data_IF_894578665224
#
_entry.id   IF_894578665224
#
_cell.length_a   1.000
_cell.length_b   1.000
_cell.length_c   1.000
_cell.angle_alpha   90.00
_cell.angle_beta   90.00
_cell.angle_gamma   90.00
#
_symmetry.space_group_name_H-M   'P 1'
#
loop_
_entity.id
_entity.type
_entity.pdbx_description
1 polymer ?
#
# COMPACT_ATOMS: atom_id res chain seq x y z
N UNK A 1 -9.19 -21.73 -10.13
CA UNK A 1 -8.29 -20.88 -9.33
C UNK A 1 -8.75 -21.25 -8.53
N UNK A 2 -8.00 -22.37 -7.63
CA UNK A 2 -8.32 -22.61 -6.15
C UNK A 2 -7.99 -21.42 -5.08
N UNK A 3 -7.83 -20.39 -4.90
CA UNK A 3 -7.17 -19.30 -4.03
C UNK A 3 -7.78 -19.85 -2.39
N UNK A 4 -6.31 -19.94 -1.49
CA UNK A 4 -5.65 -19.94 -0.20
C UNK A 4 -5.15 -19.07 0.51
N UNK A 5 -5.54 -18.86 1.72
CA UNK A 5 -5.16 -17.44 2.16
C UNK A 5 -4.05 -18.26 3.79
N UNK A 6 -3.47 -17.82 4.30
CA UNK A 6 -2.14 -17.90 5.56
C UNK A 6 -1.83 -16.66 6.05
N UNK A 7 -2.58 -16.80 7.06
CA UNK A 7 -1.89 -15.76 8.80
C UNK A 7 -0.73 -17.47 9.38
N UNK A 8 0.38 -17.40 9.52
CA UNK A 8 0.91 -18.61 9.91
C UNK A 8 2.19 -17.72 10.91
N UNK A 9 2.43 -17.83 12.39
CA UNK A 9 3.94 -17.65 12.71
C UNK A 9 4.56 -18.61 12.72
N UNK A 10 4.73 -19.99 11.29
CA UNK A 10 5.80 -20.49 11.28
C UNK A 10 5.84 -20.83 10.39
N UNK A 11 7.05 -20.55 9.50
CA UNK A 11 7.02 -20.35 8.01
C UNK A 11 7.08 -22.19 7.50
N UNK A 12 7.13 -22.87 8.12
CA UNK A 12 6.78 -24.76 8.22
C UNK A 12 5.80 -25.06 7.59
N UNK A 13 4.93 -24.42 7.84
CA UNK A 13 3.64 -24.59 7.76
C UNK A 13 2.35 -24.06 6.04
N UNK A 14 3.31 -22.97 6.42
CA UNK A 14 2.66 -22.52 4.99
C UNK A 14 3.15 -22.85 3.95
N UNK A 15 4.75 -23.62 4.28
CA UNK A 15 5.26 -24.03 2.74
C UNK A 15 4.60 -25.81 2.91
N UNK A 16 4.34 -26.41 4.15
CA UNK A 16 3.54 -27.95 4.00
C UNK A 16 2.18 -27.86 3.14
N UNK A 17 1.53 -26.35 3.20
CA UNK A 17 0.20 -26.37 2.28
C UNK A 17 0.56 -25.70 1.03
N UNK A 18 0.94 -25.08 1.09
CA UNK A 18 2.13 -25.29 -0.50
C UNK A 18 1.93 -26.15 -1.35
N UNK A 19 3.08 -26.92 -0.65
CA UNK A 19 3.16 -28.51 -0.77
C UNK A 19 1.74 -29.27 -1.63
N UNK A 20 0.86 -29.44 -0.94
CA UNK A 20 -0.23 -29.61 -0.71
C UNK A 20 -1.16 -29.27 -1.80
N UNK A 21 -1.37 -27.82 -2.12
CA UNK A 21 -1.90 -27.11 -2.99
C UNK A 21 -1.56 -27.51 -4.62
N UNK A 22 0.16 -27.72 -4.43
CA UNK A 22 0.81 -28.17 -5.53
C UNK A 22 0.08 -29.27 -6.29
N UNK A 23 0.46 -29.89 -5.24
CA UNK A 23 -0.41 -31.77 -5.34
C UNK A 23 -1.78 -31.74 -5.89
N UNK A 24 -2.26 -30.97 -5.12
CA UNK A 24 -3.49 -31.32 -5.29
C UNK A 24 -4.63 -30.65 -6.47
N UNK A 25 -3.68 -28.82 -6.56
CA UNK A 25 -4.72 -28.16 -7.69
C UNK A 25 -3.62 -27.41 -9.18
N UNK A 26 -2.33 -28.50 -8.96
CA UNK A 26 -1.83 -28.16 -10.00
C UNK A 26 -1.24 -26.98 -10.15
N UNK A 27 -0.77 -27.04 -11.42
CA UNK A 27 -0.31 -25.46 -12.40
C UNK A 27 -1.85 -24.27 -12.06
N UNK A 28 -0.91 -23.41 -12.47
CA UNK A 28 -1.90 -21.92 -12.10
C UNK A 28 -2.67 -21.28 -11.30
N UNK A 29 -2.05 -21.48 -9.80
CA UNK A 29 -2.87 -21.36 -8.65
C UNK A 29 -2.19 -19.97 -7.75
N UNK A 30 -3.15 -19.44 -7.76
CA UNK A 30 -2.89 -18.20 -6.35
C UNK A 30 -2.72 -18.30 -4.70
N UNK A 31 -2.00 -18.32 -4.21
CA UNK A 31 -2.48 -18.26 -2.56
C UNK A 31 -1.84 -17.05 -2.09
N UNK A 32 -3.10 -16.25 -1.06
CA UNK A 32 -3.12 -15.21 -0.50
C UNK A 32 -2.16 -15.06 0.65
N UNK A 33 -1.32 -14.06 1.16
CA UNK A 33 -0.73 -14.23 2.16
C UNK A 33 -0.92 -12.70 2.94
N UNK A 34 -0.49 -12.50 3.84
CA UNK A 34 -0.95 -11.03 4.74
C UNK A 34 0.80 -10.49 4.06
N UNK A 35 1.88 -11.64 4.49
CA UNK A 35 3.04 -11.24 3.79
C UNK A 35 3.45 -11.55 2.95
N UNK A 36 2.31 -12.03 1.87
CA UNK A 36 2.95 -12.67 0.78
C UNK A 36 4.43 -12.45 0.32
N UNK A 37 4.96 -10.73 0.01
CA UNK A 37 6.29 -10.46 -0.74
C UNK A 37 6.85 -11.48 0.22
N UNK A 38 6.63 -11.73 1.57
CA UNK A 38 7.70 -12.23 2.36
C UNK A 38 7.65 -14.01 2.32
N UNK A 39 6.70 -14.14 2.11
CA UNK A 39 6.04 -15.61 1.71
C UNK A 39 6.63 -15.93 0.22
N UNK A 40 6.40 -15.32 -0.27
CA UNK A 40 7.23 -15.23 -1.92
C UNK A 40 8.95 -15.70 -1.84
N UNK A 41 9.17 -15.16 -1.29
CA UNK A 41 10.70 -14.85 -1.30
C UNK A 41 11.17 -16.25 -0.55
N UNK A 42 10.33 -16.94 0.57
CA UNK A 42 10.71 -17.76 1.45
C UNK A 42 10.19 -19.52 0.65
N UNK A 43 9.21 -19.81 0.10
CA UNK A 43 8.73 -20.54 -1.29
C UNK A 43 10.02 -20.97 -2.32
N UNK A 44 10.13 -19.17 -2.33
CA UNK A 44 11.85 -19.01 -3.66
C UNK A 44 12.70 -20.06 -3.51
N UNK A 45 12.89 -20.09 -2.11
CA UNK A 45 14.58 -20.54 -1.49
C UNK A 45 14.35 -21.44 -0.86
N UNK A 46 13.12 -22.39 -0.51
CA UNK A 46 12.80 -23.46 -0.14
C UNK A 46 13.02 -25.18 -1.46
N UNK A 47 12.81 -25.81 -0.57
CA UNK A 47 12.45 -27.35 -1.98
C UNK A 47 11.65 -27.06 -3.09
N UNK A 48 10.51 -26.50 -2.42
CA UNK A 48 9.55 -25.79 -3.21
C UNK A 48 9.57 -25.01 -4.66
N UNK A 49 10.69 -24.45 -4.56
CA UNK A 49 11.04 -23.38 -5.38
C UNK A 49 11.33 -23.33 -6.82
N UNK A 50 11.81 -24.57 -7.24
CA UNK A 50 11.56 -24.86 -8.47
C UNK A 50 10.34 -25.39 -8.72
N UNK A 51 10.05 -26.55 -8.14
CA UNK A 51 8.55 -26.79 -8.25
C UNK A 51 7.16 -26.02 -8.36
N UNK A 52 7.01 -24.60 -7.68
CA UNK A 52 6.30 -23.40 -7.52
C UNK A 52 6.07 -22.71 -8.79
N UNK A 53 7.68 -22.49 -9.56
CA UNK A 53 7.84 -21.98 -10.81
C UNK A 53 7.55 -23.04 -11.90
N UNK A 54 7.75 -24.08 -12.15
CA UNK A 54 7.29 -25.04 -13.06
C UNK A 54 5.84 -25.62 -12.99
N UNK A 55 4.77 -24.92 -11.81
CA UNK A 55 3.48 -24.97 -12.01
C UNK A 55 2.92 -23.33 -12.07
N UNK A 56 3.84 -22.38 -11.74
CA UNK A 56 3.16 -21.17 -12.05
C UNK A 56 2.44 -20.49 -10.90
N UNK A 57 3.04 -20.49 -9.82
CA UNK A 57 2.57 -20.34 -8.34
C UNK A 57 2.61 -18.97 -8.11
N UNK A 58 1.20 -18.28 -8.07
CA UNK A 58 1.10 -17.16 -7.69
C UNK A 58 1.17 -16.93 -5.97
N UNK A 59 1.61 -15.84 -5.66
CA UNK A 59 1.74 -15.02 -4.11
C UNK A 59 1.07 -14.09 -4.14
N UNK A 60 0.43 -13.88 -3.59
CA UNK A 60 -0.43 -12.50 -3.52
C UNK A 60 -0.82 -12.03 -1.89
N UNK A 61 -1.48 -10.75 -2.31
CA UNK A 61 -1.69 -10.06 -0.64
C UNK A 61 -3.12 -10.07 -0.90
N UNK A 62 -4.14 -10.49 -0.28
CA UNK A 62 -5.25 -9.95 0.11
C UNK A 62 -5.55 -8.25 0.12
N UNK A 63 -6.56 -8.11 -0.21
CA UNK A 63 -7.15 -6.77 -0.89
C UNK A 63 -7.31 -5.89 0.62
N UNK A 64 -6.65 -6.26 1.71
CA UNK A 64 -7.05 -5.17 3.08
C UNK A 64 -5.59 -4.61 3.19
N UNK A 65 -4.75 -6.30 3.40
CA UNK A 65 -3.69 -6.21 4.18
C UNK A 65 -2.50 -5.16 2.64
N UNK A 66 -2.49 -5.83 1.44
CA UNK A 66 -2.06 -5.60 0.46
C UNK A 66 -1.65 -3.68 0.86
N UNK A 67 -2.27 -2.94 0.91
CA UNK A 67 -2.23 -1.19 0.77
C UNK A 67 -1.54 -1.01 2.20
N UNK A 68 -1.49 -2.28 3.21
CA UNK A 68 -0.10 -1.79 4.02
C UNK A 68 1.29 -1.71 3.44
N UNK A 69 1.27 -2.58 2.51
CA UNK A 69 2.53 -2.86 1.74
C UNK A 69 3.31 -1.18 0.99
N UNK A 70 4.48 -1.33 1.21
CA UNK A 70 5.40 -0.34 -0.04
C UNK A 70 4.85 -0.78 -1.44
N UNK A 71 4.56 0.31 -2.25
CA UNK A 71 4.15 0.62 -3.15
C UNK A 71 4.63 -0.48 -4.59
N UNK A 72 5.90 -0.79 -4.15
CA UNK A 72 6.62 -1.96 -5.36
C UNK A 72 5.82 -3.18 -5.08
N UNK A 73 6.12 -3.64 -3.53
CA UNK A 73 5.03 -4.51 -3.49
C UNK A 73 3.51 -4.86 -3.67
N UNK A 74 2.82 -3.92 -3.78
CA UNK A 74 0.87 -3.62 -4.28
C UNK A 74 1.53 -4.06 -5.28
N UNK A 75 1.63 -3.03 -6.49
CA UNK A 75 1.50 -3.43 -7.74
C UNK A 75 2.38 -4.76 -8.49
N UNK A 76 3.05 -5.48 -7.09
CA UNK A 76 3.73 -6.81 -7.98
C UNK A 76 2.66 -8.10 -7.33
N UNK A 77 2.00 -7.81 -6.19
CA UNK A 77 1.38 -8.94 -5.44
C UNK A 77 -0.07 -8.35 -5.20
N UNK A 78 -0.42 -7.18 -5.32
CA UNK A 78 -1.87 -6.94 -4.84
C UNK A 78 -3.04 -7.66 -5.63
N UNK A 79 -4.06 -7.47 -5.13
CA UNK A 79 -4.92 -8.46 -6.26
C UNK A 79 -5.68 -7.80 -7.45
N UNK A 80 -5.55 -6.17 -7.46
CA UNK A 80 -6.01 -5.38 -8.02
C UNK A 80 -5.00 -5.35 -9.37
N UNK A 81 -4.13 -5.54 -9.35
CA UNK A 81 -3.04 -5.67 -10.22
C UNK A 81 -2.81 -6.87 -11.24
N UNK A 82 -3.29 -7.87 -10.28
CA UNK A 82 -3.32 -9.47 -10.79
C UNK A 82 -4.92 -10.17 -11.29
N UNK A 83 -4.42 -10.24 -12.85
CA UNK A 83 -5.00 -11.03 -13.65
C UNK A 83 -5.48 -12.36 -13.19
N UNK A 84 -7.19 -13.24 -13.25
CA UNK A 84 -7.26 -14.44 -12.76
C UNK A 84 -8.14 -14.14 -11.52
N UNK A 85 -8.06 -13.08 -10.51
CA UNK A 85 -8.35 -13.70 -8.98
C UNK A 85 -9.70 -12.37 -9.25
N UNK A 86 -10.39 -12.43 -10.02
CA UNK A 86 -11.65 -11.33 -10.27
C UNK A 86 -12.17 -10.41 -9.14
N UNK A 87 -13.08 -11.26 -8.02
CA UNK A 87 -13.47 -9.84 -7.24
C UNK A 87 -12.96 -10.86 -5.80
N UNK A 88 -12.11 -11.61 -5.37
CA UNK A 88 -11.94 -12.48 -4.65
C UNK A 88 -11.72 -11.65 -3.05
N UNK A 89 -11.59 -11.30 -2.37
CA UNK A 89 -10.98 -10.51 -1.09
C UNK A 89 -9.82 -11.95 -0.08
N UNK A 90 -9.65 -12.60 -0.86
CA UNK A 90 -8.82 -13.33 -0.19
C UNK A 90 -8.70 -13.22 1.81
N UNK A 91 -10.14 -12.84 1.96
CA UNK A 91 -9.64 -13.06 3.62
C UNK A 91 -10.33 -14.43 4.08
N UNK A 92 -10.57 -15.25 3.26
CA UNK A 92 -11.13 -16.73 3.59
C UNK A 92 -11.00 -17.30 4.58
N UNK A 93 -9.65 -17.31 4.75
CA UNK A 93 -8.63 -18.17 5.95
C UNK A 93 -9.17 -17.48 7.26
N UNK A 94 -8.70 -16.07 7.32
CA UNK A 94 -8.27 -15.94 8.62
C UNK A 94 -10.38 -15.66 9.50
N UNK A 95 -10.82 -15.53 8.24
CA UNK A 95 -12.52 -16.15 8.79
C UNK A 95 -12.55 -17.36 9.07
N UNK A 96 -11.87 -18.11 8.51
CA UNK A 96 -12.56 -19.37 9.26
C UNK A 96 -11.79 -19.97 10.17
N UNK A 97 -10.36 -19.46 10.60
CA UNK A 97 -9.45 -19.72 11.77
C UNK A 97 -10.18 -18.59 12.92
N UNK A 98 -10.90 -17.14 12.86
CA UNK A 98 -11.79 -16.25 13.52
C UNK A 98 -13.02 -17.42 13.96
N UNK A 99 -13.67 -18.01 13.09
CA UNK A 99 -14.90 -18.90 13.70
C UNK A 99 -14.58 -19.78 14.21
N UNK A 100 -13.47 -20.36 14.50
CA UNK A 100 -12.75 -21.51 15.34
C UNK A 100 -13.10 -21.41 16.43
N UNK A 101 -12.30 -19.16 16.72
CA UNK A 101 -12.73 -19.18 18.38
C UNK A 101 -14.20 -19.60 19.35
N UNK A 102 -14.75 -20.18 18.44
CA UNK A 102 -16.17 -20.47 19.03
C UNK A 102 -16.12 -21.48 20.16
N UNK A 103 -14.86 -22.43 19.50
CA UNK A 103 -14.78 -23.81 20.32
C UNK A 103 -13.82 -23.77 21.51
N UNK A 104 -13.25 -22.69 21.47
CA UNK A 104 -12.32 -22.19 22.23
C UNK A 104 -12.77 -22.46 23.85
N UNK A 105 -13.78 -22.32 24.39
CA UNK A 105 -14.65 -22.52 25.46
C UNK A 105 -14.89 -24.17 25.58
N UNK A 106 -14.84 -25.06 25.08
CA UNK A 106 -14.87 -25.92 24.58
C UNK A 106 -13.48 -26.91 25.59
N UNK A 107 -12.28 -26.51 23.99
CA UNK A 107 -11.21 -27.32 24.22
C UNK A 107 -10.04 -26.33 25.26
N UNK A 108 -10.30 -25.33 26.13
CA UNK A 108 -9.60 -24.54 26.97
C UNK A 108 -8.95 -25.59 27.98
N UNK A 109 -9.85 -27.03 28.48
CA UNK A 109 -9.78 -27.46 29.47
C UNK A 109 -9.88 -28.64 29.43
N UNK A 110 -10.30 -29.12 27.88
CA UNK A 110 -10.19 -30.88 27.20
C UNK A 110 -8.67 -31.20 27.29
N UNK A 111 -8.87 -32.24 27.23
CA UNK A 111 -7.64 -33.76 27.17
C UNK A 111 -7.47 -33.19 25.60
N UNK A 112 -6.19 -33.84 25.33
CA UNK A 112 -5.70 -33.83 23.92
C UNK A 112 -6.84 -34.51 22.78
N UNK A 113 -7.15 -35.66 22.87
CA UNK A 113 -8.29 -36.36 22.65
C UNK A 113 -9.29 -35.51 22.37
N UNK A 114 -10.22 -35.30 22.92
CA UNK A 114 -11.30 -34.21 23.23
C UNK A 114 -11.12 -32.70 22.10
N UNK A 115 -9.84 -32.18 22.40
CA UNK A 115 -9.13 -30.78 21.78
C UNK A 115 -9.32 -30.89 20.26
N UNK A 116 -8.48 -32.68 19.39
CA UNK A 116 -8.98 -32.78 18.52
C UNK A 116 -10.03 -33.25 17.76
N UNK A 117 -11.00 -33.58 18.98
CA UNK A 117 -12.22 -34.26 18.38
C UNK A 117 -13.18 -32.93 17.96
N UNK A 118 -13.25 -32.06 19.08
CA UNK A 118 -14.23 -30.77 19.10
C UNK A 118 -13.74 -29.84 17.52
N UNK A 119 -12.89 -29.72 17.19
CA UNK A 119 -11.89 -29.01 16.45
C UNK A 119 -12.02 -29.49 15.02
N UNK A 120 -11.95 -30.94 14.71
CA UNK A 120 -12.81 -31.29 13.50
C UNK A 120 -14.06 -31.38 13.58
N UNK A 121 -15.10 -31.52 14.61
CA UNK A 121 -16.51 -31.66 14.45
C UNK A 121 -16.83 -30.03 13.96
N UNK A 122 -16.05 -28.88 14.35
CA UNK A 122 -16.14 -28.03 13.92
C UNK A 122 -15.94 -27.70 12.60
N UNK A 123 -14.68 -28.42 11.83
CA UNK A 123 -14.53 -27.65 10.90
C UNK A 123 -15.29 -28.84 9.93
N UNK A 124 -16.25 -29.97 9.73
CA UNK A 124 -16.54 -30.81 9.55
C UNK A 124 -18.04 -29.82 8.91
N UNK A 125 -18.64 -29.31 10.64
CA UNK A 125 -19.95 -28.58 10.23
C UNK A 125 -19.71 -27.28 9.49
N UNK A 126 -18.64 -26.24 9.59
CA UNK A 126 -18.00 -25.84 8.96
C UNK A 126 -18.27 -25.86 7.00
N UNK A 127 -17.62 -26.96 6.76
CA UNK A 127 -17.36 -27.09 5.74
C UNK A 127 -18.62 -27.83 4.60
N UNK A 128 -19.65 -28.23 5.76
CA UNK A 128 -20.98 -28.68 5.03
C UNK A 128 -21.56 -27.25 5.05
N UNK A 129 -21.47 -26.27 6.04
CA UNK A 129 -22.40 -25.23 5.80
C UNK A 129 -21.80 -24.66 4.83
N UNK A 130 -21.03 -24.53 4.40
CA UNK A 130 -19.72 -23.54 3.30
C UNK A 130 -20.63 -24.43 2.05
N UNK A 131 -20.44 -25.77 1.96
CA UNK A 131 -20.80 -26.28 0.46
C UNK A 131 -22.42 -25.95 0.68
N UNK A 132 -23.09 -25.96 1.57
CA UNK A 132 -24.73 -25.88 1.02
C UNK A 132 -24.92 -24.24 0.35
N UNK A 133 -23.71 -23.21 1.01
CA UNK A 133 -23.72 -21.76 0.52
C UNK A 133 -23.28 -21.61 -0.80
N UNK A 134 -22.21 -22.11 -1.82
CA UNK A 134 -21.58 -22.22 -2.24
C UNK A 134 -22.25 -21.59 -3.27
N UNK A 135 -23.32 -22.30 -3.93
CA UNK A 135 -24.28 -21.73 -5.19
C UNK A 135 -24.56 -20.31 -4.85
N UNK A 136 -24.76 -20.22 -3.88
CA UNK A 136 -25.24 -18.44 -3.23
C UNK A 136 -24.51 -17.58 -3.71
N UNK A 137 -22.96 -17.99 -2.88
CA UNK A 137 -21.77 -17.38 -2.83
C UNK A 137 -21.51 -16.72 -4.68
N UNK A 138 -21.28 -18.15 -5.70
CA UNK A 138 -20.79 -17.90 -6.50
C UNK A 138 -21.80 -16.82 -7.39
N UNK A 139 -23.31 -17.10 -7.21
CA UNK A 139 -24.42 -16.11 -7.94
C UNK A 139 -24.50 -14.87 -7.79
N UNK A 140 -24.22 -14.46 -6.31
CA UNK A 140 -24.33 -13.06 -5.57
C UNK A 140 -22.68 -12.49 -6.39
N UNK A 141 -21.37 -13.06 -6.22
CA UNK A 141 -20.18 -12.67 -6.74
C UNK A 141 -20.18 -12.25 -8.43
N UNK A 142 -20.98 -12.93 -9.24
CA UNK A 142 -21.33 -13.32 -10.68
C UNK A 142 -22.30 -11.82 -11.05
N UNK A 143 -23.63 -11.75 -10.12
CA UNK A 143 -24.31 -10.57 -9.84
C UNK A 143 -23.35 -9.09 -9.62
N UNK A 144 -22.33 -9.18 -8.50
CA UNK A 144 -21.95 -8.63 -8.59
C UNK A 144 -20.53 -7.46 -9.44
N UNK A 145 -19.82 -8.96 -10.07
CA UNK A 145 -19.49 -8.45 -11.65
C UNK A 145 -19.85 -7.86 -12.51
N UNK A 146 -21.16 -8.43 -12.91
CA UNK A 146 -21.99 -7.51 -13.91
C UNK A 146 -22.36 -6.50 -13.46
N UNK A 147 -22.57 -5.96 -11.96
CA UNK A 147 -22.88 -4.36 -11.80
C UNK A 147 -21.63 -4.08 -12.05
N UNK A 148 -20.58 -4.19 -11.76
CA UNK A 148 -19.31 -3.26 -11.58
C UNK A 148 -19.13 -3.05 -12.75
N UNK A 149 -18.97 -4.02 -14.18
CA UNK A 149 -18.70 -4.00 -15.42
C UNK A 149 -19.97 -2.78 -15.54
N UNK A 150 -21.12 -3.07 -16.08
CA UNK A 150 -22.56 -2.13 -16.14
C UNK A 150 -22.05 -1.15 -15.49
N UNK A 151 -21.62 -0.60 -14.55
CA UNK A 151 -21.30 0.46 -13.93
C UNK A 151 -19.95 1.28 -14.66
N UNK A 152 -19.39 0.52 -14.43
CA UNK A 152 -17.70 1.35 -14.54
C UNK A 152 -17.40 1.33 -16.12
N UNK A 153 -18.46 0.62 -17.19
CA UNK A 153 -17.62 0.36 -18.56
C UNK A 153 -17.95 2.03 -19.11
N UNK A 154 -19.21 2.44 -19.12
CA UNK A 154 -19.41 3.49 -19.73
C UNK A 154 -18.80 4.89 -19.15
N UNK A 155 -18.49 5.02 -17.92
CA UNK A 155 -17.27 5.74 -17.08
C UNK A 155 -15.77 5.76 -17.71
N UNK A 156 -15.62 4.36 -17.71
CA UNK A 156 -14.03 4.45 -18.16
C UNK A 156 -14.15 5.05 -20.06
N UNK A 157 -14.95 4.68 -20.52
CA UNK A 157 -15.11 4.86 -21.68
C UNK A 157 -15.15 6.28 -22.14
N UNK A 158 -15.98 7.02 -21.50
CA UNK A 158 -15.87 8.55 -21.34
C UNK A 158 -14.87 9.42 -20.58
N UNK A 159 -14.10 8.69 -20.00
CA UNK A 159 -12.86 8.90 -19.37
C UNK A 159 -11.43 8.86 -20.82
N UNK A 160 -11.44 7.51 -21.62
CA UNK A 160 -10.98 7.37 -22.09
C UNK A 160 -11.01 8.08 -23.81
N UNK A 161 -12.34 8.40 -23.83
CA UNK A 161 -12.62 9.18 -25.13
C UNK A 161 -12.07 10.42 -24.66
N UNK A 162 -12.28 11.54 -23.22
CA UNK A 162 -11.88 12.29 -23.21
C UNK A 162 -10.42 12.99 -23.26
N UNK A 163 -9.58 11.90 -23.06
CA UNK A 163 -8.25 12.10 -22.77
C UNK A 163 -7.73 11.19 -23.41
N UNK A 164 -8.03 11.06 -24.56
CA UNK A 164 -7.57 9.73 -25.92
C UNK A 164 -6.59 9.00 -24.92
N UNK A 165 -6.66 8.27 -24.67
CA UNK A 165 -6.18 6.55 -23.59
C UNK A 165 -6.65 5.40 -24.46
N UNK A 166 -5.96 4.71 -24.42
CA UNK A 166 -6.34 3.45 -24.75
C UNK A 166 -6.27 2.05 -23.76
N UNK A 167 -7.04 1.30 -24.06
CA UNK A 167 -6.87 -0.12 -23.40
C UNK A 167 -5.33 -0.38 -23.26
N UNK A 168 -4.29 -0.44 -23.82
CA UNK A 168 -2.84 -0.81 -23.86
C UNK A 168 -2.79 0.01 -23.15
N UNK A 169 -3.03 1.34 -23.09
CA UNK A 169 -1.79 2.60 -22.13
C UNK A 169 -2.49 1.85 -20.54
N UNK A 170 -3.42 1.77 -20.50
CA UNK A 170 -3.99 1.53 -18.84
C UNK A 170 -3.35 0.06 -18.50
N UNK A 171 -3.17 -0.79 -19.25
CA UNK A 171 -2.36 -1.69 -19.15
C UNK A 171 -0.66 -1.82 -19.04
N UNK A 172 -0.09 -0.47 -19.81
CA UNK A 172 1.32 -0.63 -19.70
C UNK A 172 1.08 0.40 -18.57
N UNK A 173 0.70 1.28 -17.98
CA UNK A 173 1.05 2.26 -16.73
C UNK A 173 1.26 1.31 -15.66
N UNK A 174 0.68 0.06 -14.96
CA UNK A 174 1.25 -0.50 -14.22
C UNK A 174 2.66 -1.05 -14.21
N UNK A 175 3.19 -1.40 -15.56
CA UNK A 175 4.50 -2.44 -15.75
C UNK A 175 5.39 -0.88 -15.51
N UNK A 176 5.09 0.48 -15.78
CA UNK A 176 5.88 1.61 -16.35
C UNK A 176 6.10 2.29 -14.86
N UNK A 177 5.07 2.44 -13.89
CA UNK A 177 5.21 2.58 -12.70
C UNK A 177 5.97 1.52 -11.88
N UNK A 178 5.81 0.31 -12.01
CA UNK A 178 6.46 -0.62 -11.44
C UNK A 178 8.08 -0.43 -12.09
N UNK A 179 8.37 -0.27 -13.09
CA UNK A 179 10.10 -0.05 -13.68
C UNK A 179 10.33 1.29 -13.19
N UNK A 180 9.81 2.30 -13.03
CA UNK A 180 10.16 3.82 -12.71
C UNK A 180 10.31 3.35 -10.98
N UNK A 181 9.59 3.15 -9.93
CA UNK A 181 9.53 3.02 -8.47
C UNK A 181 11.11 2.31 -8.68
N UNK A 182 11.31 1.16 -9.60
CA UNK A 182 12.11 0.45 -9.36
C UNK A 182 14.09 1.13 -9.66
N UNK A 183 13.71 2.28 -10.66
CA UNK A 183 14.70 2.82 -10.71
C UNK A 183 15.00 4.13 -10.10
N UNK A 184 13.93 5.11 -9.75
CA UNK A 184 13.37 5.62 -8.87
C UNK A 184 14.09 5.63 -7.43
N UNK A 185 15.42 5.19 -7.00
CA UNK A 185 15.60 4.88 -6.17
C UNK A 185 16.21 6.42 -5.12
N UNK A 186 16.37 7.61 -5.97
CA UNK A 186 16.62 8.88 -5.41
C UNK A 186 16.48 9.83 -6.10
N UNK A 187 16.23 11.37 -5.54
CA UNK A 187 15.66 12.27 -6.48
C UNK A 187 16.51 12.74 -6.79
N UNK A 188 17.21 13.43 -8.42
CA UNK A 188 18.00 13.89 -9.26
C UNK A 188 18.94 14.86 -7.78
N UNK A 189 20.04 15.04 -7.60
CA UNK A 189 21.01 15.49 -6.73
C UNK A 189 20.38 17.31 -7.06
N UNK A 190 20.21 18.00 -8.36
CA UNK A 190 19.64 19.01 -8.87
C UNK A 190 18.48 19.24 -8.13
N UNK A 191 17.61 18.41 -8.42
CA UNK A 191 15.85 18.93 -7.88
C UNK A 191 16.15 19.02 -5.98
N UNK A 192 17.00 17.97 -5.90
CA UNK A 192 17.13 17.96 -3.99
C UNK A 192 17.86 19.39 -3.65
N UNK A 193 18.43 19.58 -4.48
CA UNK A 193 19.56 21.39 -4.27
C UNK A 193 18.49 22.18 -4.15
N UNK A 194 18.15 22.29 -5.21
CA UNK A 194 17.12 23.42 -5.55
C UNK A 194 15.51 23.40 -4.62
N UNK A 195 15.15 22.19 -4.04
CA UNK A 195 13.83 22.41 -3.26
C UNK A 195 14.68 22.66 -1.18
N UNK A 196 16.29 22.01 -1.36
CA UNK A 196 17.04 22.71 -0.25
C UNK A 196 17.02 24.57 -0.25
N UNK A 197 17.09 24.70 -1.61
CA UNK A 197 17.74 26.48 -1.63
C UNK A 197 16.44 27.22 -1.58
N UNK A 198 15.18 26.83 -2.45
CA UNK A 198 13.68 27.04 -1.84
C UNK A 198 13.20 27.10 -0.60
N UNK A 199 13.44 26.41 0.27
CA UNK A 199 13.33 25.97 1.54
C UNK A 199 13.99 27.38 2.41
N UNK A 200 15.25 27.38 2.31
CA UNK A 200 16.43 28.37 2.71
C UNK A 200 15.78 29.62 2.47
N UNK A 201 15.56 29.75 1.30
CA UNK A 201 14.73 31.57 0.99
C UNK A 201 13.64 31.46 1.52
N UNK A 202 12.60 30.41 1.18
CA UNK A 202 11.48 30.86 1.93
C UNK A 202 11.17 31.08 3.62
N UNK A 203 12.38 30.47 3.94
CA UNK A 203 12.72 31.04 6.05
C UNK A 203 13.11 32.35 5.72
N UNK A 204 14.14 33.07 5.03
CA UNK A 204 14.63 34.42 4.50
C UNK A 204 13.13 35.40 4.57
N UNK A 205 12.52 34.89 3.72
CA UNK A 205 11.19 35.75 3.11
C UNK A 205 10.28 35.73 4.68
N UNK A 206 10.14 34.92 4.98
CA UNK A 206 9.41 34.77 6.41
C UNK A 206 10.02 35.91 7.46
N UNK A 207 11.31 35.61 7.17
CA UNK A 207 11.69 36.25 8.67
C UNK A 207 11.78 37.69 7.89
N UNK A 208 12.33 38.08 7.20
CA UNK A 208 11.43 39.33 6.51
C UNK A 208 10.42 40.03 6.50
N UNK A 209 9.27 39.31 5.99
CA UNK A 209 7.95 39.49 6.21
C UNK A 209 8.13 40.21 8.04
N UNK A 210 8.34 39.14 9.02
CA UNK A 210 8.47 39.35 10.06
C UNK A 210 8.66 40.56 10.57
N UNK A 211 10.45 41.01 10.72
CA UNK A 211 10.68 41.77 10.42
C UNK A 211 10.13 42.93 10.37
N UNK A 212 9.58 43.45 9.17
CA UNK A 212 8.25 44.44 8.60
C UNK A 212 7.27 44.74 9.58
N UNK A 213 6.72 43.74 10.18
CA UNK A 213 5.61 43.37 10.67
C UNK A 213 5.70 44.31 12.23
N UNK A 214 7.20 44.41 12.75
CA UNK A 214 7.83 44.40 14.01
C UNK A 214 8.37 45.93 14.28
N UNK A 215 8.52 46.24 13.33
CA UNK A 215 8.71 47.82 13.43
C UNK A 215 8.12 48.74 13.90
N UNK A 216 7.39 48.79 14.21
CA UNK A 216 6.68 49.18 15.39
C UNK A 216 7.15 49.17 17.24
N UNK A 217 7.90 47.96 17.42
CA UNK A 217 7.90 47.62 18.90
C UNK A 217 9.59 46.65 18.93
N UNK A 218 10.04 48.52 19.61
CA UNK A 218 11.98 48.51 19.95
C UNK A 218 12.21 46.49 20.09
N UNK A 219 11.70 46.38 20.64
CA UNK A 219 12.59 44.91 21.39
C UNK A 219 11.50 43.48 20.58
N UNK A 220 10.85 43.48 20.31
CA UNK A 220 10.54 42.61 19.27
C UNK A 220 11.22 42.59 17.99
N UNK A 221 11.44 43.95 17.28
CA UNK A 221 11.94 44.34 16.41
C UNK A 221 13.46 44.42 16.11
N UNK A 222 14.18 44.50 17.09
CA UNK A 222 15.43 43.77 17.61
C UNK A 222 15.74 42.45 17.62
N UNK A 223 14.82 41.62 18.19
CA UNK A 223 14.72 40.50 18.29
C UNK A 223 14.50 39.48 16.26
N UNK A 224 13.50 40.31 15.54
CA UNK A 224 13.20 39.77 14.35
C UNK A 224 14.54 40.16 13.46
N UNK A 225 14.97 41.50 13.17
CA UNK A 225 16.30 41.79 12.98
C UNK A 225 17.40 40.58 13.06
N UNK A 226 18.05 40.31 14.09
CA UNK A 226 18.59 39.16 14.27
C UNK A 226 18.54 37.84 13.65
N UNK A 227 17.24 37.70 13.67
CA UNK A 227 16.32 36.30 12.94
C UNK A 227 16.35 36.37 11.33
N UNK A 228 16.19 37.85 11.00
CA UNK A 228 16.69 37.87 9.62
C UNK A 228 18.18 38.00 9.42
N UNK A 229 18.78 38.47 9.66
CA UNK A 229 20.30 38.52 9.55
C UNK A 229 20.72 36.75 9.91
N UNK A 230 20.70 36.12 10.22
CA UNK A 230 20.42 34.82 10.88
C UNK A 230 20.15 34.03 9.52
N UNK A 231 19.24 34.22 8.69
CA UNK A 231 18.59 34.01 7.45
C UNK A 231 19.32 33.96 6.26
N UNK A 232 19.45 35.36 6.29
CA UNK A 232 20.22 35.91 5.09
C UNK A 232 21.71 35.04 4.99
N UNK A 233 22.58 35.20 6.47
CA UNK A 233 23.66 34.42 6.16
C UNK A 233 23.91 32.73 6.11
N UNK A 234 22.51 32.15 6.36
CA UNK A 234 22.33 31.13 5.86
C UNK A 234 22.46 30.53 4.50
N UNK A 235 21.57 31.54 3.81
CA UNK A 235 21.26 31.78 2.28
C UNK A 235 22.43 31.62 1.88
N UNK A 236 23.40 32.81 1.72
CA UNK A 236 24.52 33.09 1.59
C UNK A 236 25.69 31.89 1.47
N UNK A 237 25.34 31.67 3.25
CA UNK A 237 26.75 29.96 3.14
C UNK A 237 26.01 29.08 2.07
N UNK A 238 24.51 29.20 1.88
CA UNK A 238 24.18 28.16 0.92
C UNK A 238 24.78 28.15 -0.15
N UNK A 239 24.17 29.56 -0.95
CA UNK A 239 24.84 30.09 -2.41
C UNK A 239 26.38 29.62 -2.59
N UNK A 240 27.37 29.95 -1.65
CA UNK A 240 28.71 29.69 -1.75
C UNK A 240 28.94 28.25 -1.75
N UNK A 241 28.28 27.41 -0.83
CA UNK A 241 28.76 26.02 -0.82
C UNK A 241 27.91 25.36 -1.82
N UNK A 242 27.64 25.73 -2.47
CA UNK A 242 26.77 25.17 -3.92
C UNK A 242 26.78 25.78 -5.14
N UNK A 243 27.94 26.77 -5.22
CA UNK A 243 28.50 27.78 -6.30
C UNK A 243 27.15 27.94 -7.22
N UNK A 244 25.92 28.56 -6.33
CA UNK A 244 25.03 29.21 -6.71
C UNK A 244 25.83 30.69 -7.01
N UNK A 245 25.61 30.92 -8.35
CA UNK A 245 26.10 32.94 -9.26
C UNK A 245 24.81 33.48 -9.08
N UNK A 246 23.57 33.13 -8.60
CA UNK A 246 22.50 33.82 -8.78
C UNK A 246 21.50 33.62 -8.15
N UNK A 247 21.69 35.10 -6.99
CA UNK A 247 20.40 34.90 -6.16
C UNK A 247 19.16 34.35 -6.69
N UNK A 248 18.38 33.51 -6.16
CA UNK A 248 16.99 33.27 -6.73
C UNK A 248 16.08 34.02 -5.59
N UNK A 249 15.35 35.57 -6.26
CA UNK A 249 13.93 36.16 -6.44
C UNK A 249 12.92 35.24 -6.37
N UNK A 250 11.94 35.70 -6.02
CA UNK A 250 10.65 35.49 -6.21
C UNK A 250 10.09 35.33 -7.36
N UNK A 251 10.70 36.35 -8.64
CA UNK A 251 10.29 36.62 -9.69
C UNK A 251 11.25 35.85 -10.79
N UNK A 252 12.38 34.89 -9.94
CA UNK A 252 13.05 34.13 -10.61
C UNK A 252 12.40 32.65 -11.19
N UNK A 253 12.66 32.56 -12.49
CA UNK A 253 12.07 30.99 -13.12
C UNK A 253 11.95 29.72 -12.42
N UNK A 254 13.37 29.85 -12.11
CA UNK A 254 13.65 28.33 -11.41
C UNK A 254 13.58 28.13 -9.56
N UNK A 255 13.22 29.57 -8.99
CA UNK A 255 12.46 29.86 -7.94
C UNK A 255 11.27 28.98 -7.81
N UNK A 256 10.47 29.47 -9.07
CA UNK A 256 8.68 29.11 -9.30
C UNK A 256 8.69 27.92 -9.76
N UNK A 257 9.63 26.79 -10.52
CA UNK A 257 9.26 25.82 -10.56
C UNK A 257 9.57 24.81 -9.61
N UNK A 258 10.89 25.35 -8.87
CA UNK A 258 10.66 24.52 -7.64
C UNK A 258 10.13 24.79 -6.53
N UNK A 259 9.79 26.01 -6.21
CA UNK A 259 8.61 26.42 -5.04
C UNK A 259 6.96 25.68 -5.83
N UNK A 260 7.18 25.05 -6.66
CA UNK A 260 5.60 24.08 -7.72
C UNK A 260 5.93 23.18 -7.27
N UNK A 261 7.03 22.47 -7.53
CA UNK A 261 7.79 20.98 -7.00
C UNK A 261 7.54 20.86 -5.86
N UNK A 262 7.95 21.75 -4.99
CA UNK A 262 8.10 21.33 -3.21
C UNK A 262 6.57 21.47 -3.10
N UNK A 263 5.90 21.86 -3.54
CA UNK A 263 3.77 22.43 -2.96
C UNK A 263 3.43 21.26 -3.55
N UNK A 264 3.78 20.75 -4.41
CA UNK A 264 3.29 19.39 -5.11
C UNK A 264 3.80 18.20 -4.19
N UNK A 265 5.08 17.80 -4.55
CA UNK A 265 5.65 17.21 -3.11
C UNK A 265 5.12 16.80 -1.78
N UNK A 266 4.99 18.32 -1.02
CA UNK A 266 4.14 18.19 0.26
C UNK A 266 3.00 17.68 0.33
N UNK A 267 2.11 17.73 -1.02
CA UNK A 267 0.74 17.71 -0.92
C UNK A 267 0.40 15.94 -1.47
N UNK A 268 1.22 15.55 -2.34
CA UNK A 268 1.39 14.21 -2.19
C UNK A 268 1.69 13.67 -1.24
N UNK A 269 2.88 13.96 -0.59
CA UNK A 269 3.34 13.37 0.96
C UNK A 269 2.48 13.34 1.88
N UNK A 270 1.55 14.51 2.13
CA UNK A 270 0.55 14.87 2.96
C UNK A 270 -0.92 13.85 2.27
N UNK A 271 -1.41 13.56 1.36
CA UNK A 271 -2.74 12.23 1.07
C UNK A 271 -1.76 10.80 1.27
N UNK A 272 -0.60 10.67 1.31
CA UNK A 272 0.23 9.06 0.98
C UNK A 272 0.13 9.23 2.65
N UNK A 273 0.12 9.67 3.13
CA UNK A 273 0.29 9.97 4.90
C UNK A 273 -0.93 9.97 5.75
N UNK A 274 -1.97 10.47 5.13
CA UNK A 274 -3.90 10.52 5.60
C UNK A 274 -3.76 8.94 4.78
N UNK A 275 -3.84 8.80 3.78
CA UNK A 275 -4.63 7.27 3.10
C UNK A 275 -3.67 6.08 4.43
N UNK A 276 -2.54 6.12 4.46
CA UNK A 276 -1.71 4.96 5.40
C UNK A 276 -1.94 5.18 6.76
N UNK A 277 -2.42 6.39 7.40
CA UNK A 277 -3.37 6.54 8.87
C UNK A 277 -4.64 5.68 8.67
N UNK A 278 -5.26 6.18 7.62
CA UNK A 278 -7.00 5.48 7.61
C UNK A 278 -6.63 3.91 7.12
N UNK A 279 -5.21 3.49 6.68
CA UNK A 279 -5.31 2.08 6.53
C UNK A 279 -5.10 1.43 7.58
N UNK A 280 -4.66 2.29 8.06
CA UNK A 280 -3.79 2.00 9.71
C UNK A 280 -5.22 1.49 10.85
N UNK A 281 -6.19 2.96 10.54
CA UNK A 281 -7.13 3.34 11.95
C UNK A 281 -7.92 2.00 11.28
N UNK A 282 -8.61 1.74 9.59
CA UNK A 282 -9.03 0.18 9.89
C UNK A 282 -8.62 -1.20 10.28
N UNK A 283 -7.30 -1.45 10.08
CA UNK A 283 -6.86 -2.43 10.46
C UNK A 283 -6.83 -2.06 12.13
N UNK A 284 -7.10 -1.35 13.07
CA UNK A 284 -7.38 -1.43 14.20
C UNK A 284 -8.47 -1.54 14.73
N UNK A 285 -9.41 -0.99 13.70
CA UNK A 285 -10.60 -1.23 14.11
C UNK A 285 -11.23 -2.85 14.10
N UNK A 286 -10.48 -2.84 12.94
CA UNK A 286 -10.82 -4.84 12.65
C UNK A 286 -10.22 -5.41 13.43
N UNK A 287 -8.99 -5.47 14.57
CA UNK A 287 -8.51 -6.13 15.44
C UNK A 287 -9.28 -5.86 16.58
N UNK A 288 -9.93 -4.74 16.39
CA UNK A 288 -11.05 -4.47 17.85
C UNK A 288 -12.14 -5.07 18.15
N UNK A 289 -12.52 -5.74 16.76
CA UNK A 289 -14.01 -6.34 16.58
C UNK A 289 -15.01 -5.09 16.81
N UNK A 290 -14.43 -3.74 16.25
CA UNK A 290 -15.19 -2.76 16.27
C UNK A 290 -15.52 -2.76 14.58
N UNK A 291 -15.17 -2.88 13.44
CA UNK A 291 -15.60 -2.86 11.98
C UNK A 291 -17.23 -2.68 12.02
N UNK A 292 -17.77 -1.33 11.95
CA UNK A 292 -19.19 -1.40 11.68
C UNK A 292 -19.69 -0.72 12.91
N UNK A 293 -19.51 0.12 13.85
CA UNK A 293 -19.19 0.98 14.99
C UNK A 293 -19.59 2.40 14.47
N UNK A 294 -19.36 2.86 13.41
CA UNK A 294 -19.48 4.45 12.93
C UNK A 294 -20.78 4.58 12.26
#
# INVERSE_FOLDING_TARGET
>A
MVTACFSVNSAKYALAIVEQVLDICGPDQAIGHDIGCSSRKTILSSLLGQRAKDLNLQVVINAFHGFAHNHVCQLQNHLLYLAGLGIEDLKTCERIFANSNSTAALIRHASSFHWMQFLDLHFDQWDSDKYLELSQFLFNNYQQALRIIRKYEPELKDFQLTHGISDEDIVSWHHEELEYLRNCSEEPDSVTLAVKYVKVLEKLHFADSAQEGTMAINAEYASALRRYELRLNEVANFEQNHNITEHWTRDHPQYNEALEYVRQRTFIQAIEELEGLVVQRLAELSKANLAGTG
#
